data_IF_265471720961
#
_entry.id   IF_265471720961
#
_cell.length_a   1.000
_cell.length_b   1.000
_cell.length_c   1.000
_cell.angle_alpha   90.00
_cell.angle_beta   90.00
_cell.angle_gamma   90.00
#
_symmetry.space_group_name_H-M   'P 1'
#
loop_
_entity.id
_entity.type
_entity.pdbx_description
1 polymer ?
#
# COMPACT_ATOMS: atom_id res chain seq x y z
N UNK A 1 15.31 -6.57 -51.53
CA UNK A 1 13.93 -6.56 -51.41
C UNK A 1 14.24 -7.74 -50.10
N UNK A 2 14.87 -7.45 -48.75
CA UNK A 2 15.10 -8.84 -47.74
C UNK A 2 14.07 -8.11 -46.43
N UNK A 3 13.06 -8.51 -46.43
CA UNK A 3 12.17 -8.25 -44.89
C UNK A 3 12.64 -9.30 -43.90
N UNK A 4 13.71 -8.66 -42.77
CA UNK A 4 13.65 -9.27 -41.51
C UNK A 4 12.74 -9.11 -40.57
N UNK A 5 11.96 -9.78 -40.61
CA UNK A 5 11.04 -9.95 -39.13
C UNK A 5 12.07 -10.50 -37.93
N UNK A 6 12.10 -9.15 -37.32
CA UNK A 6 12.35 -9.85 -36.18
C UNK A 6 11.05 -10.38 -35.28
N UNK A 7 11.16 -12.20 -35.07
CA UNK A 7 10.51 -12.46 -34.03
C UNK A 7 10.95 -12.67 -32.70
N UNK A 8 10.89 -11.46 -32.09
CA UNK A 8 11.56 -11.08 -30.75
C UNK A 8 10.23 -12.18 -29.54
N UNK A 9 10.40 -13.60 -29.79
CA UNK A 9 9.33 -13.90 -28.29
C UNK A 9 10.27 -13.04 -26.84
N UNK A 10 9.88 -12.10 -26.73
CA UNK A 10 10.20 -11.75 -25.39
C UNK A 10 9.63 -13.07 -24.31
N UNK A 11 10.74 -13.89 -23.51
CA UNK A 11 10.47 -14.46 -23.14
C UNK A 11 9.94 -13.97 -21.47
N UNK A 12 8.76 -13.41 -21.28
CA UNK A 12 8.45 -12.46 -19.89
C UNK A 12 8.59 -13.59 -18.75
N UNK A 13 9.74 -14.14 -18.63
CA UNK A 13 9.69 -14.83 -16.86
C UNK A 13 9.05 -13.88 -16.31
N UNK A 14 7.83 -14.33 -16.34
CA UNK A 14 6.88 -13.89 -15.47
C UNK A 14 6.94 -13.03 -14.36
N UNK A 15 7.06 -11.65 -14.60
CA UNK A 15 7.56 -11.07 -13.66
C UNK A 15 6.15 -10.79 -12.06
N UNK A 16 7.28 -10.97 -10.91
CA UNK A 16 6.18 -11.75 -10.25
C UNK A 16 5.24 -10.09 -9.43
N UNK A 17 4.38 -9.98 -9.34
CA UNK A 17 3.21 -8.73 -9.32
C UNK A 17 3.47 -8.56 -7.86
N UNK A 18 3.90 -7.37 -7.65
CA UNK A 18 4.51 -7.18 -6.15
C UNK A 18 3.36 -5.92 -6.09
N UNK A 19 2.26 -5.65 -6.81
CA UNK A 19 1.68 -4.62 -6.23
C UNK A 19 0.49 -4.64 -5.04
N UNK A 20 0.86 -5.63 -4.55
CA UNK A 20 -0.40 -6.48 -3.20
C UNK A 20 1.10 -5.86 -2.10
N UNK A 21 1.87 -6.16 -2.55
CA UNK A 21 2.90 -6.21 -1.48
C UNK A 21 3.25 -4.40 -1.53
N UNK A 22 3.60 -3.59 -1.82
CA UNK A 22 3.84 -2.72 -2.11
C UNK A 22 1.93 -1.86 -1.80
N UNK A 23 1.50 -2.00 -2.26
CA UNK A 23 0.02 -1.47 -1.36
C UNK A 23 0.08 -1.28 0.06
N UNK A 24 0.29 -3.06 0.49
CA UNK A 24 0.40 -3.11 1.62
C UNK A 24 1.07 -2.09 2.78
N UNK A 25 2.16 -2.41 1.79
CA UNK A 25 3.12 -1.43 2.85
C UNK A 25 2.90 0.06 2.91
N UNK A 26 2.32 0.50 2.00
CA UNK A 26 2.18 1.93 1.69
C UNK A 26 0.60 2.29 2.09
N UNK A 27 -0.09 1.42 2.86
CA UNK A 27 -1.47 1.51 3.85
C UNK A 27 -0.81 1.85 5.12
N UNK A 28 0.02 0.63 5.32
CA UNK A 28 0.50 1.15 7.58
C UNK A 28 1.43 1.91 6.94
N UNK A 29 2.39 1.92 6.01
CA UNK A 29 3.16 4.04 6.38
C UNK A 29 2.03 4.57 6.32
N UNK A 30 0.95 4.87 5.61
CA UNK A 30 0.20 6.03 5.53
C UNK A 30 -0.40 6.09 7.20
N UNK A 31 -0.76 4.96 7.82
CA UNK A 31 -1.49 4.79 9.05
C UNK A 31 -0.70 5.39 10.29
N UNK A 32 0.77 4.57 10.04
CA UNK A 32 1.89 5.19 10.81
C UNK A 32 1.81 6.71 10.74
N UNK A 33 2.02 7.19 9.94
CA UNK A 33 2.19 8.79 9.66
C UNK A 33 0.90 9.88 10.04
N UNK A 34 -0.40 9.03 10.09
CA UNK A 34 -1.51 9.96 10.81
C UNK A 34 -1.72 9.59 12.18
N UNK A 35 -1.28 8.98 12.97
CA UNK A 35 -0.26 8.67 14.54
C UNK A 35 0.52 9.56 14.53
N UNK A 36 1.60 9.68 13.78
CA UNK A 36 2.43 10.44 14.05
C UNK A 36 2.53 12.28 14.07
N UNK A 37 1.83 12.29 12.95
CA UNK A 37 0.88 13.71 12.57
C UNK A 37 -0.04 14.18 14.05
N UNK A 38 -0.85 13.47 14.35
CA UNK A 38 -1.59 13.41 15.69
C UNK A 38 -0.71 13.80 17.08
N UNK A 39 0.49 12.74 17.17
CA UNK A 39 1.81 13.08 18.22
C UNK A 39 1.80 14.80 17.84
N UNK A 40 2.57 14.92 16.92
CA UNK A 40 3.00 16.03 16.47
C UNK A 40 1.78 17.39 16.77
N UNK A 41 1.27 17.11 16.58
CA UNK A 41 0.51 18.55 16.66
C UNK A 41 -0.01 19.03 18.59
N UNK A 42 0.06 17.67 19.02
CA UNK A 42 0.05 17.56 20.60
C UNK A 42 1.26 18.43 20.90
N UNK A 43 2.29 18.32 20.53
CA UNK A 43 3.71 18.56 21.17
C UNK A 43 4.08 19.92 21.03
N UNK A 44 3.31 20.62 19.52
CA UNK A 44 3.79 21.58 18.90
C UNK A 44 3.21 22.89 19.83
N UNK A 45 3.76 23.99 20.23
CA UNK A 45 3.97 25.44 20.70
C UNK A 45 3.12 26.24 19.71
N UNK A 46 4.18 25.81 18.61
CA UNK A 46 4.23 27.35 17.71
C UNK A 46 2.85 27.13 16.56
N UNK A 47 1.86 28.14 16.79
CA UNK A 47 0.76 27.71 16.12
C UNK A 47 0.76 27.28 14.22
N UNK A 48 1.56 28.06 13.93
CA UNK A 48 1.72 27.83 12.56
C UNK A 48 2.30 26.01 12.09
N UNK A 49 3.22 25.74 12.98
CA UNK A 49 3.23 24.43 12.79
C UNK A 49 2.27 23.67 13.17
N UNK A 50 0.98 23.80 14.27
CA UNK A 50 0.10 23.13 13.95
C UNK A 50 -0.76 22.58 13.06
N UNK A 51 -0.98 24.47 12.31
CA UNK A 51 -1.71 24.31 11.38
C UNK A 51 -1.13 23.07 10.23
N UNK A 52 0.11 23.45 10.40
CA UNK A 52 0.84 22.66 8.90
C UNK A 52 0.84 21.10 9.17
N UNK A 53 1.27 20.55 10.25
CA UNK A 53 1.02 19.25 10.53
C UNK A 53 -0.83 18.59 11.08
N UNK A 54 -1.51 19.26 11.08
CA UNK A 54 -2.89 19.30 10.83
C UNK A 54 -3.18 18.97 9.30
N UNK A 55 -2.97 20.29 8.59
CA UNK A 55 -2.76 19.98 7.00
C UNK A 55 -2.35 18.68 6.44
N UNK A 56 -0.96 18.21 6.81
CA UNK A 56 -0.43 16.74 6.49
C UNK A 56 -1.01 15.70 7.13
N UNK A 57 -1.79 15.81 8.31
CA UNK A 57 -2.62 14.81 8.92
C UNK A 57 -3.68 14.34 7.91
N UNK A 58 -4.65 15.48 8.06
CA UNK A 58 -5.33 15.44 7.00
C UNK A 58 -5.03 14.56 5.59
N UNK A 59 -4.24 15.32 4.54
CA UNK A 59 -3.73 14.56 3.70
C UNK A 59 -3.40 13.19 3.59
N UNK A 60 -3.07 12.28 5.01
CA UNK A 60 -2.36 11.06 4.91
C UNK A 60 -3.23 9.98 5.18
N UNK A 61 -4.62 10.89 6.10
CA UNK A 61 -6.02 10.32 6.28
C UNK A 61 -6.31 10.10 4.82
N UNK A 62 -6.62 11.09 4.06
CA UNK A 62 -7.00 11.03 2.52
C UNK A 62 -5.77 9.83 1.45
N UNK A 63 -5.08 9.97 1.72
CA UNK A 63 -4.15 9.17 1.77
C UNK A 63 -4.03 7.13 2.07
N UNK A 64 -4.60 7.30 2.85
CA UNK A 64 -5.03 6.08 3.78
C UNK A 64 -6.05 5.45 3.27
N UNK A 65 -7.43 6.37 2.92
CA UNK A 65 -8.34 5.84 2.54
C UNK A 65 -8.03 5.38 0.71
N UNK A 66 -7.73 6.19 0.18
CA UNK A 66 -7.15 6.08 -1.55
C UNK A 66 -6.23 4.82 -1.45
N UNK A 67 -5.21 4.45 -0.75
CA UNK A 67 -4.79 3.15 -1.03
C UNK A 67 -5.29 1.76 -0.22
N UNK A 68 -6.49 2.18 1.07
CA UNK A 68 -7.47 1.32 1.35
C UNK A 68 -8.07 0.56 0.36
N UNK A 69 -9.34 1.75 -0.17
CA UNK A 69 -9.94 1.43 -1.18
C UNK A 69 -9.20 1.07 -3.03
N UNK A 70 -7.85 1.24 -3.28
CA UNK A 70 -7.49 0.34 -4.61
C UNK A 70 -6.87 -0.95 -4.08
N UNK A 71 -6.65 -1.14 -2.65
CA UNK A 71 -6.66 -2.68 -2.21
C UNK A 71 -8.26 -3.14 -2.47
N UNK A 72 -9.35 -2.76 -2.04
CA UNK A 72 -10.17 -3.34 -1.78
C UNK A 72 -10.96 -3.60 -2.47
N UNK A 73 -10.60 -2.63 -4.00
CA UNK A 73 -11.58 -3.04 -5.63
C UNK A 73 -11.00 -3.86 -6.20
N UNK A 74 -9.85 -4.21 -6.23
CA UNK A 74 -8.62 -5.26 -6.66
C UNK A 74 -8.96 -6.24 -6.16
N UNK A 75 -9.63 -6.60 -4.95
CA UNK A 75 -9.36 -7.53 -4.58
C UNK A 75 -8.16 -8.15 -3.33
N UNK A 76 -7.03 -7.06 -3.43
CA UNK A 76 -6.37 -7.05 -2.58
C UNK A 76 -5.85 -7.39 -1.05
N UNK A 77 -7.02 -6.90 -0.43
CA UNK A 77 -7.39 -6.57 0.59
C UNK A 77 -8.93 -6.71 1.08
N UNK A 78 -9.67 -8.16 1.24
CA UNK A 78 -10.46 -8.67 1.40
C UNK A 78 -11.29 -7.87 3.02
N UNK A 79 -11.47 -6.95 3.01
CA UNK A 79 -11.68 -6.53 4.61
C UNK A 79 -13.34 -6.73 5.25
N UNK A 80 -13.93 -6.64 4.13
CA UNK A 80 -15.04 -7.48 4.74
C UNK A 80 -15.68 -8.73 4.66
N UNK A 81 -15.05 -9.24 4.04
CA UNK A 81 -14.34 -11.06 3.97
C UNK A 81 -13.59 -11.26 4.87
N UNK A 82 -14.27 -11.60 6.48
CA UNK A 82 -13.33 -12.14 7.69
C UNK A 82 -12.93 -13.29 7.04
N UNK A 83 -13.56 -14.37 6.59
CA UNK A 83 -12.88 -16.10 6.16
C UNK A 83 -11.78 -15.71 5.13
N UNK A 84 -12.03 -15.30 4.49
CA UNK A 84 -10.82 -15.00 3.27
C UNK A 84 -9.79 -14.07 3.58
N UNK A 85 -10.28 -13.27 4.65
CA UNK A 85 -8.93 -12.09 4.81
C UNK A 85 -7.85 -13.25 5.84
N UNK A 86 -8.65 -13.83 6.44
CA UNK A 86 -7.86 -14.96 7.81
C UNK A 86 -6.96 -16.02 6.90
N UNK A 87 -7.54 -16.75 6.06
CA UNK A 87 -7.46 -17.13 4.36
C UNK A 87 -6.07 -17.08 3.79
N UNK A 88 -5.75 -15.78 3.80
CA UNK A 88 -4.55 -15.11 3.07
C UNK A 88 -4.17 -14.79 3.88
N UNK A 89 -3.82 -14.03 5.18
CA UNK A 89 -3.14 -14.06 6.29
C UNK A 89 -2.34 -15.33 6.55
N UNK A 90 -2.95 -16.48 6.63
CA UNK A 90 -2.02 -17.08 6.76
C UNK A 90 -1.15 -18.16 5.75
N UNK A 91 -1.59 -17.71 4.50
CA UNK A 91 -0.72 -18.28 3.37
C UNK A 91 0.61 -17.16 3.15
N UNK A 92 0.18 -15.92 3.71
CA UNK A 92 1.30 -15.28 3.46
C UNK A 92 2.74 -15.25 4.86
N UNK A 93 1.64 -15.62 6.39
CA UNK A 93 2.37 -15.83 7.19
C UNK A 93 3.01 -17.21 6.85
N UNK A 94 2.82 -18.36 6.24
CA UNK A 94 3.52 -19.00 5.91
C UNK A 94 4.36 -19.53 5.23
N UNK A 95 4.03 -18.22 4.17
CA UNK A 95 5.72 -18.07 2.81
C UNK A 95 6.50 -17.52 3.62
N UNK A 96 6.04 -16.31 4.64
CA UNK A 96 7.06 -15.62 5.43
C UNK A 96 8.01 -16.90 5.80
N UNK A 97 7.67 -17.59 6.96
CA UNK A 97 8.31 -18.48 7.17
C UNK A 97 9.01 -19.29 6.62
N UNK A 98 8.89 -20.18 5.49
CA UNK A 98 9.49 -20.11 4.12
C UNK A 98 10.31 -20.10 3.65
N UNK A 99 10.64 -18.50 3.84
CA UNK A 99 11.65 -17.69 3.09
C UNK A 99 13.27 -17.74 4.09
#
# INVERSE_FOLDING_TARGET
>A
MTSWRLNGTRNSGKEMDLTAFYAGQLLGFAKTAVRSYAIGITETATPQLRETLQKQLNAAIALHAKVFYFMLERGLYPSYDLPKLLSNDVVIANKAISM
#
